data_IF_719044284743
#
_entry.id   IF_719044284743
#
_cell.length_a   1.000
_cell.length_b   1.000
_cell.length_c   1.000
_cell.angle_alpha   90.00
_cell.angle_beta   90.00
_cell.angle_gamma   90.00
#
_symmetry.space_group_name_H-M   'P 1'
#
loop_
_entity.id
_entity.type
_entity.pdbx_description
1 polymer ?
#
# COMPACT_ATOMS: atom_id res chain seq x y z
N UNK A 1 54.35 -26.67 35.57
CA UNK A 1 54.07 -25.41 34.48
C UNK A 1 53.52 -25.40 33.24
N UNK A 2 52.19 -25.11 32.77
CA UNK A 2 51.86 -25.55 31.70
C UNK A 2 52.93 -25.46 30.85
N UNK A 3 53.41 -25.54 29.36
CA UNK A 3 54.11 -24.98 28.23
C UNK A 3 53.18 -23.60 27.53
N UNK A 4 53.43 -22.75 27.28
CA UNK A 4 52.87 -22.06 25.95
C UNK A 4 52.48 -22.43 25.21
N UNK A 5 52.48 -23.68 24.25
CA UNK A 5 52.18 -24.04 23.37
C UNK A 5 50.75 -24.52 24.16
N UNK A 6 50.46 -24.98 25.38
CA UNK A 6 49.15 -25.32 25.90
C UNK A 6 48.12 -24.36 26.28
N UNK A 7 48.42 -22.92 26.50
CA UNK A 7 47.78 -21.85 26.41
C UNK A 7 47.14 -21.29 25.43
N UNK A 8 48.02 -21.39 24.73
CA UNK A 8 47.62 -20.67 23.00
C UNK A 8 46.34 -22.08 22.24
N UNK A 9 46.53 -23.19 22.52
CA UNK A 9 45.64 -24.47 22.23
C UNK A 9 44.27 -24.15 22.97
N UNK A 10 44.19 -23.62 24.19
CA UNK A 10 42.82 -23.73 25.00
C UNK A 10 42.83 -21.81 24.69
N UNK A 11 43.02 -21.54 24.20
CA UNK A 11 42.68 -19.67 23.65
C UNK A 11 41.87 -19.69 22.71
N UNK A 12 42.55 -20.86 21.46
CA UNK A 12 42.02 -21.01 20.31
C UNK A 12 40.81 -21.33 20.49
N UNK A 13 40.54 -23.03 21.10
CA UNK A 13 39.53 -23.83 21.32
C UNK A 13 38.46 -22.97 21.64
N UNK A 14 38.68 -21.67 22.30
CA UNK A 14 37.31 -21.21 22.77
C UNK A 14 37.09 -20.43 21.94
N UNK A 15 37.64 -19.49 20.99
CA UNK A 15 37.24 -18.40 20.57
C UNK A 15 36.28 -18.51 19.16
N UNK A 16 36.88 -19.88 18.89
CA UNK A 16 36.17 -20.17 17.10
C UNK A 16 34.30 -20.29 17.12
N UNK A 17 33.81 -20.60 18.15
CA UNK A 17 32.40 -20.62 18.11
C UNK A 17 31.44 -19.32 18.05
N UNK A 18 32.24 -18.56 18.68
CA UNK A 18 31.52 -17.00 19.04
C UNK A 18 31.77 -16.17 17.39
N UNK A 19 32.48 -16.15 16.32
CA UNK A 19 32.55 -15.63 14.89
C UNK A 19 31.49 -16.29 14.12
N UNK A 20 31.44 -17.71 14.50
CA UNK A 20 30.41 -18.20 13.77
C UNK A 20 28.82 -18.08 14.17
N UNK A 21 28.58 -18.06 15.19
CA UNK A 21 27.37 -17.44 15.76
C UNK A 21 27.09 -16.24 15.13
N UNK A 22 28.26 -15.30 15.48
CA UNK A 22 27.84 -13.58 15.45
C UNK A 22 27.64 -13.50 13.64
N UNK A 23 27.95 -14.09 12.71
CA UNK A 23 27.85 -14.64 11.05
C UNK A 23 26.91 -14.91 11.25
N UNK A 24 26.09 -15.90 11.50
CA UNK A 24 25.10 -16.47 11.29
C UNK A 24 23.97 -15.48 11.73
N UNK A 25 24.25 -14.50 13.13
CA UNK A 25 22.98 -13.67 13.87
C UNK A 25 23.28 -12.43 12.56
N UNK A 26 24.51 -11.86 12.25
CA UNK A 26 24.39 -11.24 10.84
C UNK A 26 23.75 -11.46 9.83
N UNK A 27 23.71 -12.94 9.35
CA UNK A 27 23.18 -13.07 8.19
C UNK A 27 21.77 -13.12 8.40
N UNK A 28 21.32 -13.65 9.42
CA UNK A 28 19.67 -13.81 9.81
C UNK A 28 19.00 -12.30 10.12
N UNK A 29 19.70 -11.48 10.70
CA UNK A 29 19.24 -9.60 10.92
C UNK A 29 19.62 -9.25 9.11
N UNK A 30 20.54 -9.51 8.17
CA UNK A 30 20.14 -9.14 7.17
C UNK A 30 19.05 -9.83 6.19
N UNK A 31 18.82 -10.66 6.10
CA UNK A 31 17.11 -11.43 5.46
C UNK A 31 15.94 -10.94 6.58
N UNK A 32 15.62 -10.38 8.18
CA UNK A 32 15.03 -10.12 8.14
C UNK A 32 14.82 -8.41 7.83
N UNK A 33 16.10 -7.64 7.66
CA UNK A 33 16.04 -6.11 7.50
C UNK A 33 15.50 -6.30 5.70
N UNK A 34 15.83 -7.23 4.81
CA UNK A 34 15.21 -7.60 4.00
C UNK A 34 14.05 -7.44 3.46
N UNK A 35 13.68 -8.70 4.41
CA UNK A 35 11.55 -8.40 4.63
C UNK A 35 11.21 -7.41 5.21
N UNK A 36 12.06 -6.45 5.95
CA UNK A 36 11.11 -5.59 6.68
C UNK A 36 11.40 -4.31 5.75
N UNK A 37 12.56 -4.28 4.47
CA UNK A 37 12.58 -3.40 3.66
C UNK A 37 10.91 -3.32 2.42
N UNK A 38 10.80 -4.70 2.28
CA UNK A 38 9.91 -5.00 1.28
C UNK A 38 8.70 -4.20 1.20
N UNK A 39 8.60 -3.26 0.13
CA UNK A 39 7.49 -2.65 -0.22
C UNK A 39 6.24 -3.03 0.29
N UNK A 40 5.79 -2.96 1.59
CA UNK A 40 3.77 -3.74 1.90
C UNK A 40 3.42 -3.23 0.34
N UNK A 41 2.58 -4.09 -0.17
CA UNK A 41 1.63 -4.13 -0.79
C UNK A 41 0.52 -2.79 -0.94
N UNK A 42 0.89 -1.71 -0.89
CA UNK A 42 -0.19 -0.59 -0.64
C UNK A 42 -1.65 -0.69 -1.52
N UNK A 43 -2.11 -0.79 -0.77
CA UNK A 43 -3.64 -1.11 -1.40
C UNK A 43 -3.96 -0.10 -2.22
N UNK A 44 -3.79 -0.26 -3.40
CA UNK A 44 -3.69 1.18 -4.65
C UNK A 44 -4.95 1.74 -4.13
N UNK A 45 -5.29 2.81 -4.07
CA UNK A 45 -6.19 3.91 -2.91
C UNK A 45 -6.95 3.34 -4.08
N UNK A 46 -8.07 3.20 -3.60
CA UNK A 46 -9.70 2.58 -4.12
C UNK A 46 -10.42 4.05 -4.50
N UNK A 47 -9.47 4.74 -5.70
CA UNK A 47 -10.53 6.25 -6.12
C UNK A 47 -11.39 5.84 -6.97
N UNK A 48 -12.83 6.35 -6.63
CA UNK A 48 -14.13 5.90 -7.05
C UNK A 48 -14.01 6.74 -8.55
N UNK A 49 -14.44 6.46 -9.74
CA UNK A 49 -14.08 7.55 -10.88
C UNK A 49 -15.64 7.79 -11.48
N UNK A 50 -15.68 9.13 -10.85
CA UNK A 50 -17.25 9.87 -11.49
C UNK A 50 -17.09 9.92 -13.04
N UNK A 51 -17.98 9.63 -14.05
CA UNK A 51 -18.63 9.11 -15.11
C UNK A 51 -19.33 10.58 -15.41
N UNK A 52 -19.14 11.15 -15.84
CA UNK A 52 -19.94 12.30 -16.35
C UNK A 52 -21.09 12.60 -17.40
N UNK A 53 -22.30 12.47 -17.31
CA UNK A 53 -23.58 11.56 -18.30
C UNK A 53 -23.88 13.18 -19.14
N UNK A 54 -23.69 14.78 -18.68
CA UNK A 54 -23.44 15.43 -19.35
C UNK A 54 -22.46 16.72 -19.58
N UNK A 55 -22.63 17.68 -19.72
CA UNK A 55 -22.24 18.87 -19.99
C UNK A 55 -21.71 19.43 -18.36
N UNK A 56 -20.79 18.88 -17.15
CA UNK A 56 -20.78 19.41 -16.05
C UNK A 56 -19.49 20.33 -15.77
N UNK A 57 -20.43 21.73 -14.80
CA UNK A 57 -18.92 22.64 -14.60
C UNK A 57 -18.03 22.39 -13.36
N UNK A 58 -17.00 22.17 -13.26
CA UNK A 58 -16.26 21.85 -12.22
C UNK A 58 -15.54 23.37 -11.44
N UNK A 59 -16.41 22.93 -10.19
CA UNK A 59 -16.29 24.53 -9.63
C UNK A 59 -15.31 24.69 -8.34
N UNK A 60 -14.53 25.62 -8.30
CA UNK A 60 -13.51 25.94 -7.14
C UNK A 60 -14.57 25.10 -5.56
N UNK A 61 -15.77 25.42 -5.35
CA UNK A 61 -16.88 25.25 -4.18
C UNK A 61 -17.43 24.62 -4.59
N UNK A 62 -18.23 23.86 -3.21
CA UNK A 62 -19.73 23.12 -3.31
C UNK A 62 -20.54 23.90 -3.02
N UNK A 63 -20.79 25.10 -4.39
CA UNK A 63 -21.53 26.49 -4.44
C UNK A 63 -22.44 27.07 -5.77
N UNK A 64 -23.01 26.67 -6.06
CA UNK A 64 -23.91 27.00 -7.10
C UNK A 64 -23.43 28.95 -7.60
N UNK A 65 -22.78 29.63 -6.59
CA UNK A 65 -22.04 31.14 -6.91
C UNK A 65 -20.75 30.68 -7.10
N UNK A 66 -20.47 29.66 -6.74
CA UNK A 66 -18.54 30.27 -7.28
C UNK A 66 -18.05 29.74 -8.74
N UNK A 67 -17.29 30.45 -9.39
CA UNK A 67 -16.68 30.64 -10.77
C UNK A 67 -16.49 29.27 -10.72
N UNK A 68 -17.08 28.44 -12.37
CA UNK A 68 -16.47 27.62 -12.52
C UNK A 68 -15.22 27.78 -13.27
N UNK A 69 -13.59 26.31 -13.14
CA UNK A 69 -12.84 26.59 -13.96
C UNK A 69 -12.61 25.88 -14.39
N UNK A 70 -13.05 24.54 -14.62
CA UNK A 70 -12.91 23.75 -15.94
C UNK A 70 -14.30 23.57 -15.91
N UNK A 71 -14.26 22.58 -17.07
CA UNK A 71 -15.69 22.15 -17.79
C UNK A 71 -15.45 20.46 -17.83
N UNK A 72 -15.82 19.60 -17.36
CA UNK A 72 -16.02 18.34 -17.87
C UNK A 72 -17.25 17.91 -19.09
N UNK A 73 -16.55 16.95 -20.29
CA UNK A 73 -17.81 16.68 -21.03
C UNK A 73 -18.15 15.33 -20.60
N UNK A 74 -19.26 14.96 -21.51
CA UNK A 74 -19.88 13.21 -21.35
C UNK A 74 -18.66 12.39 -21.40
N UNK A 75 -18.53 11.23 -21.05
CA UNK A 75 -17.31 10.55 -20.72
C UNK A 75 -16.10 10.52 -20.03
N UNK A 76 -15.67 12.00 -19.34
CA UNK A 76 -14.52 12.04 -18.82
C UNK A 76 -14.95 11.07 -18.03
N UNK A 77 -13.63 11.08 -17.51
CA UNK A 77 -13.59 9.75 -15.95
C UNK A 77 -12.28 10.77 -14.75
N UNK A 78 -12.57 11.25 -13.71
CA UNK A 78 -12.21 11.81 -12.45
C UNK A 78 -12.42 11.61 -11.87
N UNK A 79 -10.91 11.59 -11.17
CA UNK A 79 -11.24 10.57 -9.72
C UNK A 79 -12.03 11.20 -8.67
N UNK A 80 -12.40 10.40 -7.84
CA UNK A 80 -13.26 11.15 -7.00
C UNK A 80 -12.09 10.73 -5.64
N UNK A 81 -12.74 12.45 -4.93
CA UNK A 81 -11.63 12.52 -3.40
C UNK A 81 -12.55 12.77 -2.13
N UNK A 82 -14.04 12.80 -2.38
CA UNK A 82 -14.71 12.90 -1.34
C UNK A 82 -16.03 13.48 -2.13
N UNK A 83 -17.37 12.96 -1.10
CA UNK A 83 -19.05 12.90 -1.96
C UNK A 83 -18.98 13.38 -0.44
N UNK A 84 -19.54 14.86 -0.60
CA UNK A 84 -20.65 15.86 0.61
C UNK A 84 -22.14 15.94 -0.26
N UNK A 85 -22.84 14.87 0.90
CA UNK A 85 -24.24 15.34 0.05
C UNK A 85 -24.81 15.33 -1.50
N UNK A 86 -24.96 16.55 -1.73
CA UNK A 86 -25.09 16.77 -3.10
C UNK A 86 -23.73 17.24 -4.33
N UNK A 87 -22.74 17.18 -3.63
CA UNK A 87 -21.74 17.53 -4.18
C UNK A 87 -20.44 16.68 -4.41
N UNK A 88 -20.45 16.72 -5.13
CA UNK A 88 -18.75 15.71 -5.55
C UNK A 88 -17.50 16.30 -5.24
N UNK A 89 -16.14 16.19 -4.44
CA UNK A 89 -15.35 16.65 -5.32
C UNK A 89 -14.56 15.62 -5.51
N UNK A 90 -14.15 16.09 -6.92
CA UNK A 90 -12.52 15.71 -7.75
C UNK A 90 -11.74 15.93 -7.43
N UNK A 91 -10.72 14.82 -8.28
CA UNK A 91 -9.33 15.42 -8.68
C UNK A 91 -9.34 15.63 -10.18
N UNK A 92 -8.57 16.81 -10.89
CA UNK A 92 -8.37 17.19 -11.61
C UNK A 92 -7.57 17.09 -12.62
N UNK A 93 -6.23 17.40 -11.39
CA UNK A 93 -4.58 16.68 -11.84
C UNK A 93 -4.20 16.94 -10.76
N UNK A 94 -2.92 16.04 -10.12
CA UNK A 94 -2.35 15.67 -8.82
C UNK A 94 -2.58 16.95 -7.77
N UNK A 95 -2.41 18.16 -7.76
CA UNK A 95 -2.29 19.31 -6.97
C UNK A 95 -3.80 20.17 -7.25
N UNK A 96 -4.99 19.46 -7.86
CA UNK A 96 -5.93 20.06 -8.59
C UNK A 96 -6.94 19.74 -8.36
N UNK A 97 -7.91 20.27 -7.09
CA UNK A 97 -9.38 19.50 -6.77
C UNK A 97 -10.31 20.70 -7.07
N UNK A 98 -11.68 19.99 -7.60
CA UNK A 98 -12.67 20.97 -7.95
C UNK A 98 -13.94 20.15 -7.17
N UNK A 99 -15.15 20.58 -7.55
CA UNK A 99 -16.37 20.35 -7.04
C UNK A 99 -17.29 20.29 -8.22
N UNK A 100 -18.24 19.24 -8.19
CA UNK A 100 -19.37 18.89 -9.54
C UNK A 100 -20.39 18.39 -8.31
N UNK A 101 -21.64 18.97 -9.31
CA UNK A 101 -23.13 18.70 -8.30
C UNK A 101 -23.26 16.71 -8.75
N UNK A 102 -23.86 16.35 -7.70
CA UNK A 102 -23.87 14.69 -7.64
C UNK A 102 -25.26 14.58 -9.15
N UNK A 103 -26.12 15.53 -9.51
CA UNK A 103 -27.27 15.27 -10.20
C UNK A 103 -27.10 14.66 -11.64
N UNK A 104 -25.61 15.20 -12.16
CA UNK A 104 -25.35 15.23 -13.50
C UNK A 104 -23.98 14.08 -13.40
N UNK A 105 -23.90 13.53 -12.44
CA UNK A 105 -22.48 12.50 -12.28
C UNK A 105 -22.74 11.06 -11.95
N UNK A 106 -22.20 9.98 -12.62
CA UNK A 106 -22.52 9.01 -11.88
C UNK A 106 -21.21 8.17 -11.60
N UNK A 107 -21.11 8.33 -9.83
CA UNK A 107 -20.17 7.98 -9.13
C UNK A 107 -19.92 6.06 -9.14
N UNK A 108 -18.94 5.64 -10.35
CA UNK A 108 -18.43 4.33 -10.30
C UNK A 108 -17.72 4.17 -9.51
N UNK A 109 -18.35 3.02 -8.72
CA UNK A 109 -17.13 2.73 -7.55
C UNK A 109 -16.40 1.88 -8.27
N UNK A 110 -14.66 1.75 -7.33
CA UNK A 110 -13.90 1.53 -8.03
C UNK A 110 -13.52 -0.08 -8.30
N UNK A 111 -13.86 -0.57 -9.25
CA UNK A 111 -13.86 -1.83 -10.05
C UNK A 111 -13.22 -2.58 -9.08
N UNK A 112 -13.83 -4.01 -8.34
CA UNK A 112 -13.16 -5.00 -7.35
C UNK A 112 -11.83 -5.30 -8.11
N UNK A 113 -10.75 -4.61 -7.37
CA UNK A 113 -9.43 -5.84 -7.68
C UNK A 113 -9.75 -7.16 -8.30
N UNK A 114 -9.89 -7.78 -9.01
CA UNK A 114 -9.37 -9.06 -8.97
C UNK A 114 -8.52 -9.63 -8.58
N UNK A 115 -8.70 -10.53 -7.57
CA UNK A 115 -6.99 -10.71 -6.81
C UNK A 115 -6.22 -11.25 -7.50
N UNK A 116 -5.17 -10.68 -7.50
CA UNK A 116 -3.99 -11.84 -8.18
C UNK A 116 -3.68 -13.30 -7.67
N UNK A 117 -3.52 -13.60 -8.59
CA UNK A 117 -3.34 -15.41 -8.45
C UNK A 117 -2.25 -15.99 -7.03
N UNK A 118 -1.76 -14.90 -6.48
CA UNK A 118 -0.58 -14.96 -5.20
C UNK A 118 -1.39 -14.37 -4.19
N UNK A 119 -2.59 -13.46 -4.30
CA UNK A 119 -3.30 -13.16 -3.41
C UNK A 119 -4.31 -13.92 -2.66
N UNK A 120 -4.31 -14.73 -3.76
CA UNK A 120 -5.42 -15.67 -3.38
C UNK A 120 -4.84 -16.95 -2.62
N UNK A 121 -3.65 -17.00 -3.42
CA UNK A 121 -3.06 -18.22 -2.54
C UNK A 121 -2.83 -17.74 -0.99
N UNK A 122 -2.16 -16.73 -0.88
CA UNK A 122 -1.59 -15.87 0.36
C UNK A 122 -2.72 -15.92 1.38
N UNK A 123 -3.69 -15.69 0.37
CA UNK A 123 -5.06 -15.64 2.15
C UNK A 123 -5.26 -17.14 2.12
N UNK A 124 -5.26 -17.91 0.87
CA UNK A 124 -6.01 -19.42 1.27
C UNK A 124 -4.77 -20.39 1.77
N UNK A 125 -3.69 -20.08 1.78
CA UNK A 125 -2.55 -19.98 2.93
C UNK A 125 -3.14 -20.19 4.05
N UNK A 126 -3.31 -18.77 4.20
CA UNK A 126 -3.17 -18.24 6.18
C UNK A 126 -4.45 -18.57 6.38
N UNK A 127 -5.54 -18.46 5.90
CA UNK A 127 -6.70 -19.15 5.76
C UNK A 127 -6.71 -20.55 6.34
N UNK A 128 -5.73 -21.58 5.86
CA UNK A 128 -5.81 -23.03 6.13
C UNK A 128 -4.61 -23.08 7.42
N UNK A 129 -3.48 -22.25 7.27
CA UNK A 129 -2.95 -22.05 8.71
C UNK A 129 -3.81 -21.92 9.97
N UNK A 130 -4.18 -20.71 9.86
CA UNK A 130 -5.30 -20.51 11.00
C UNK A 130 -6.81 -21.38 11.38
N UNK A 131 -7.13 -22.11 10.09
CA UNK A 131 -8.05 -23.31 10.33
C UNK A 131 -7.05 -24.62 11.17
N UNK A 132 -6.16 -24.56 11.11
CA UNK A 132 -4.67 -26.30 11.75
C UNK A 132 -4.54 -25.13 13.12
N UNK A 133 -4.64 -24.39 13.29
CA UNK A 133 -4.45 -23.48 14.51
C UNK A 133 -3.08 -23.81 15.02
N UNK A 134 -2.42 -23.43 14.13
CA UNK A 134 -1.05 -22.59 13.41
C UNK A 134 -0.42 -21.71 14.07
N UNK A 135 -0.50 -20.93 14.67
CA UNK A 135 -0.38 -19.41 15.30
C UNK A 135 1.38 -19.65 15.76
N UNK A 136 1.92 -18.68 14.78
CA UNK A 136 3.30 -18.22 15.14
C UNK A 136 3.51 -17.31 15.51
#
# INVERSE_FOLDING_TARGET
>A
MPSSFEEERVLKQKSFPFIGILTVLSLSALVLFYIFSAPTLKERNRVSKLLFNAKSAIRRRPTLDSVPFAQAHEGTKLEVTQVESDWVQVRVRANVVGWVQGENVTVVPPSPLKPSYRQIARRNIILFVNKIGLIF
#
